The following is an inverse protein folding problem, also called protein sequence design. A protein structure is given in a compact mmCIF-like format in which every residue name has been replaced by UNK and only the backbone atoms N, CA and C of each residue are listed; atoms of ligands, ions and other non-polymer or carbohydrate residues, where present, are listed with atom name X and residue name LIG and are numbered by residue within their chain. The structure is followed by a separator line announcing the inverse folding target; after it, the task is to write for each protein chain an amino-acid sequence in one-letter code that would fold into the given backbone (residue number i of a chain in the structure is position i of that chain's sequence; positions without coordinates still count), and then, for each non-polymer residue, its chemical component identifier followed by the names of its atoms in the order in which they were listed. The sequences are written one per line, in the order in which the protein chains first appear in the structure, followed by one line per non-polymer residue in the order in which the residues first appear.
data_IF_072973177177
#
_entry.id   IF_072973177177
#
_cell.length_a   1.000
_cell.length_b   1.000
_cell.length_c   1.000
_cell.angle_alpha   90.00
_cell.angle_beta   90.00
_cell.angle_gamma   90.00
#
_symmetry.space_group_name_H-M   'P 1'
#
loop_
_entity.id
_entity.type
_entity.pdbx_description
1 polymer ?
#
# COMPACT_ATOMS: atom_id res chain seq x y z
N UNK A 1 11.02 4.03 -16.14
CA UNK A 1 10.71 4.88 -15.19
C UNK A 1 9.81 3.94 -14.03
N UNK A 2 9.48 4.27 -13.24
CA UNK A 2 9.27 3.48 -12.11
C UNK A 2 7.58 3.90 -11.64
N UNK A 3 6.63 2.83 -12.03
CA UNK A 3 5.51 4.04 -11.59
C UNK A 3 5.51 3.70 -10.00
N UNK A 4 4.28 4.51 -9.09
CA UNK A 4 4.17 4.30 -7.67
C UNK A 4 2.65 4.33 -7.69
N UNK A 5 2.37 3.71 -6.83
CA UNK A 5 1.10 2.66 -6.07
C UNK A 5 0.81 3.30 -4.85
N UNK A 6 -0.64 3.28 -4.23
CA UNK A 6 -1.10 3.53 -3.01
C UNK A 6 -1.67 2.45 -2.82
N UNK A 7 -1.97 1.71 -1.98
CA UNK A 7 -2.73 0.04 -1.91
C UNK A 7 -3.51 0.43 -0.54
N UNK A 8 -4.98 -0.10 -0.47
CA UNK A 8 -5.83 0.68 0.32
C UNK A 8 -6.17 -0.55 1.07
N UNK A 9 -5.79 -1.13 2.17
CA UNK A 9 -5.57 -2.29 2.89
C UNK A 9 -5.99 -2.16 4.12
N UNK A 10 -6.67 -2.87 4.96
CA UNK A 10 -6.31 -3.07 6.76
C UNK A 10 -5.13 -3.44 7.15
N UNK A 11 -4.46 -2.48 8.26
CA UNK A 11 -3.11 -2.55 8.97
C UNK A 11 -2.89 -4.04 9.29
N UNK A 12 -3.70 -4.79 9.89
CA UNK A 12 -3.62 -5.92 9.81
C UNK A 12 -2.98 -6.93 8.99
N UNK A 13 -3.99 -6.79 7.39
CA UNK A 13 -3.35 -7.52 6.33
C UNK A 13 -2.13 -6.99 6.08
N UNK A 14 -2.22 -6.01 6.12
CA UNK A 14 -0.74 -5.04 5.61
C UNK A 14 0.90 -5.57 6.39
N UNK A 15 0.61 -6.02 7.50
CA UNK A 15 1.34 -6.75 8.49
C UNK A 15 1.72 -7.96 8.29
N UNK A 16 0.70 -8.75 7.73
CA UNK A 16 0.90 -10.29 7.39
C UNK A 16 1.34 -10.20 6.16
N UNK A 17 1.24 -9.41 5.05
CA UNK A 17 1.57 -9.13 3.65
C UNK A 17 3.33 -8.47 3.66
N UNK A 18 3.53 -7.68 4.95
CA UNK A 18 4.71 -7.58 5.09
C UNK A 18 5.69 -8.69 5.34
N UNK A 19 5.30 -9.76 6.49
CA UNK A 19 6.03 -10.71 6.92
C UNK A 19 6.03 -11.70 5.60
N UNK A 20 5.29 -11.60 4.71
CA UNK A 20 5.36 -12.90 3.77
C UNK A 20 6.34 -12.15 2.75
N UNK A 21 6.71 -10.58 2.40
CA UNK A 21 6.83 -10.28 1.60
C UNK A 21 6.53 -9.90 0.30
N UNK A 22 5.04 -9.89 0.27
CA UNK A 22 3.72 -9.98 -0.75
C UNK A 22 3.07 -8.61 -0.78
N UNK A 23 2.70 -8.33 -2.19
CA UNK A 23 1.59 -7.68 -2.31
C UNK A 23 0.34 -8.07 -2.49
N UNK A 24 -1.01 -7.97 -1.65
CA UNK A 24 -1.94 -8.82 -2.32
C UNK A 24 -3.35 -7.44 -1.73
N UNK A 25 -3.87 -7.09 -2.91
CA UNK A 25 -5.14 -5.89 -2.75
C UNK A 25 -6.58 -6.43 -2.94
N UNK A 26 -7.52 -5.78 -2.89
CA UNK A 26 -9.10 -5.91 -3.46
C UNK A 26 -9.42 -7.54 -3.59
N UNK A 27 -9.17 -7.80 -2.20
CA UNK A 27 -9.99 -9.04 -2.06
C UNK A 27 -9.10 -10.55 -2.75
N UNK A 28 -7.67 -10.29 -3.03
CA UNK A 28 -7.34 -10.72 -3.92
C UNK A 28 -7.30 -10.75 -5.22
N UNK A 29 -8.33 -9.88 -5.36
CA UNK A 29 -8.24 -9.66 -7.17
C UNK A 29 -7.24 -9.28 -7.84
N UNK A 30 -7.17 -9.82 -9.02
CA UNK A 30 -5.75 -9.42 -9.99
C UNK A 30 -5.66 -8.12 -10.46
N UNK A 31 -6.84 -7.18 -10.70
CA UNK A 31 -6.70 -6.29 -11.57
C UNK A 31 -5.52 -5.15 -10.48
N UNK A 32 -5.03 -4.76 -9.49
CA UNK A 32 -3.92 -3.71 -8.97
C UNK A 32 -2.86 -4.43 -9.01
N UNK A 33 -2.63 -5.80 -8.97
CA UNK A 33 -1.34 -6.32 -8.96
C UNK A 33 -1.66 -6.56 -10.13
N UNK A 34 -1.66 -6.98 -11.22
CA UNK A 34 -1.03 -6.86 -12.91
C UNK A 34 -0.68 -5.26 -13.40
N UNK A 35 -0.94 -4.50 -12.90
CA UNK A 35 -0.83 -3.17 -13.10
C UNK A 35 0.75 -2.92 -12.71
N UNK A 36 0.90 -3.64 -11.85
CA UNK A 36 2.28 -3.13 -10.44
C UNK A 36 3.36 -3.77 -11.57
N UNK A 37 4.45 -3.22 -11.88
CA UNK A 37 5.73 -3.88 -12.69
C UNK A 37 6.85 -3.90 -11.50
N UNK A 38 8.14 -4.62 -11.92
CA UNK A 38 9.74 -4.73 -11.19
C UNK A 38 9.63 -3.15 -10.74
N UNK A 39 10.37 -3.26 -9.94
CA UNK A 39 11.51 -1.94 -9.66
C UNK A 39 9.95 -0.32 -9.30
N UNK A 40 8.71 -0.59 -9.78
CA UNK A 40 7.67 0.21 -8.78
C UNK A 40 7.56 0.58 -7.69
N UNK A 41 7.10 1.73 -6.93
CA UNK A 41 7.26 1.91 -5.75
C UNK A 41 5.65 1.58 -5.28
N UNK A 42 5.49 1.11 -3.78
CA UNK A 42 4.14 0.93 -3.26
C UNK A 42 4.10 1.46 -2.05
N UNK A 43 3.34 2.26 -1.49
CA UNK A 43 2.71 2.22 -0.03
C UNK A 43 1.31 1.93 0.18
N UNK A 44 1.21 1.12 1.10
CA UNK A 44 -0.29 0.81 2.23
C UNK A 44 -0.42 2.26 2.66
N UNK A 45 -2.09 2.46 2.64
CA UNK A 45 -2.70 3.12 3.62
C UNK A 45 -3.69 2.00 4.11
N UNK A 46 -3.77 2.58 4.95
CA UNK A 46 -4.82 2.08 6.16
C UNK A 46 -6.17 2.65 7.08
N UNK A 47 -7.31 2.70 6.53
CA UNK A 47 -8.32 2.98 6.56
C UNK A 47 -8.57 2.81 7.87
N UNK A 48 -8.41 1.19 8.38
CA UNK A 48 -9.20 0.74 9.62
C UNK A 48 -7.57 -0.14 9.95
N UNK A 49 -7.92 -0.61 11.66
CA UNK A 49 -6.85 -1.80 12.15
C UNK A 49 -6.86 -3.05 11.37
N UNK A 50 -8.30 -3.44 11.13
CA UNK A 50 -8.66 -4.57 10.96
C UNK A 50 -9.94 -5.13 9.56
N UNK A 51 -10.12 -5.93 8.63
CA UNK A 51 -11.10 -5.67 8.13
C UNK A 51 -12.69 -7.02 8.90
N UNK A 52 -13.51 -6.35 8.54
CA UNK A 52 -14.18 -5.61 8.02
C UNK A 52 -14.41 -4.73 9.08
N UNK A 53 -14.42 -4.74 10.41
CA UNK A 53 -14.72 -4.45 11.72
C UNK A 53 -13.95 -3.22 12.28
N UNK A 54 -12.70 -3.46 11.97
CA UNK A 54 -11.73 -2.81 13.01
C UNK A 54 -11.82 -1.20 12.94
N UNK A 55 -11.32 -0.58 14.04
CA UNK A 55 -11.23 0.74 14.26
C UNK A 55 -10.63 1.77 13.40
N UNK A 56 -10.86 2.71 13.19
CA UNK A 56 -11.01 3.56 12.15
C UNK A 56 -8.72 4.03 12.03
N UNK A 57 -8.45 4.17 11.36
CA UNK A 57 -6.32 4.27 11.59
C UNK A 57 -6.16 5.13 10.93
N UNK A 58 -6.43 4.99 9.12
CA UNK A 58 -6.05 6.33 8.23
C UNK A 58 -4.73 6.31 8.70
N UNK A 59 -3.77 5.75 8.49
CA UNK A 59 -2.18 6.10 8.50
C UNK A 59 -1.49 5.08 7.31
N UNK A 60 -0.24 6.06 6.90
CA UNK A 60 0.14 4.84 6.30
C UNK A 60 1.08 3.87 6.80
N UNK A 61 1.29 2.29 6.06
CA UNK A 61 1.79 1.58 7.52
C UNK A 61 2.61 0.35 7.06
N UNK A 62 2.98 0.84 5.42
CA UNK A 62 3.86 0.00 5.01
C UNK A 62 4.47 0.68 3.50
N UNK A 63 5.77 0.53 2.94
CA UNK A 63 6.32 1.07 2.24
C UNK A 63 7.64 -0.12 1.24
N UNK A 64 7.48 -0.46 -0.04
CA UNK A 64 8.25 -0.96 -0.33
C UNK A 64 8.39 -0.67 -1.89
N UNK A 65 9.30 -1.63 -2.94
CA UNK A 65 9.71 -1.94 -4.12
C UNK A 65 9.26 -3.32 -4.64
N UNK A 66 8.14 -2.83 -6.02
CA UNK A 66 7.80 -4.65 -6.44
C UNK A 66 9.08 -5.00 -6.96
N UNK A 67 9.28 -6.60 -6.27
CA UNK A 67 10.27 -7.29 -6.67
C UNK A 67 10.06 -7.45 -7.65
N UNK A 68 11.64 -8.37 -8.65
CA UNK A 68 11.25 -9.10 -9.87
C UNK A 68 10.16 -10.36 -9.75
N UNK A 69 10.02 -10.50 -10.87
CA UNK A 69 9.13 -11.67 -11.10
C UNK A 69 7.77 -11.44 -11.50
N UNK A 70 7.06 -12.38 -11.83
CA UNK A 70 5.61 -12.39 -12.32
C UNK A 70 4.56 -12.37 -11.10
N UNK A 71 3.05 -11.89 -11.29
CA UNK A 71 2.57 -12.23 -10.21
C UNK A 71 1.73 -13.69 -10.41
N UNK A 72 1.62 -14.17 -8.87
CA UNK A 72 1.25 -15.48 -8.99
C UNK A 72 -0.54 -15.59 -8.62
N UNK A 73 -0.52 -16.88 -8.74
CA UNK A 73 -2.27 -16.88 -7.89
C UNK A 73 -1.93 -18.40 -6.72
N UNK A 74 -1.73 -18.16 -5.77
CA UNK A 74 -1.67 -18.76 -4.58
C UNK A 74 -2.64 -19.27 -4.26
N UNK A 75 -3.03 -20.56 -3.50
CA UNK A 75 -3.96 -21.19 -3.25
C UNK A 75 -3.36 -21.16 -1.84
N UNK A 76 -4.56 -20.57 -0.85
CA UNK A 76 -4.71 -20.52 0.61
C UNK A 76 -5.63 -21.21 1.21
N UNK A 77 -6.31 -22.52 1.69
CA UNK A 77 -7.23 -22.75 1.81
C UNK A 77 -8.63 -23.10 0.25
N UNK A 78 -9.35 -22.22 0.74
CA UNK A 78 -10.34 -22.14 -0.25
C UNK A 78 -10.02 -20.92 -1.18
N UNK A 79 -9.41 -19.93 -0.43
CA UNK A 79 -9.18 -18.65 -1.27
C UNK A 79 -7.85 -18.53 -2.28
N UNK A 80 -8.04 -17.96 -3.53
CA UNK A 80 -7.10 -18.00 -4.52
C UNK A 80 -6.60 -16.60 -5.08
N UNK A 81 -5.89 -15.83 -3.83
CA UNK A 81 -5.84 -14.23 -4.06
C UNK A 81 -4.77 -14.20 -5.18
N UNK A 82 -4.65 -13.62 -5.94
CA UNK A 82 -3.55 -12.99 -6.64
C UNK A 82 -2.59 -11.99 -6.14
N UNK A 83 -1.19 -12.48 -5.80
CA UNK A 83 0.14 -11.97 -5.46
C UNK A 83 0.97 -11.64 -6.21
N UNK A 84 2.25 -10.51 -5.72
CA UNK A 84 3.47 -10.07 -6.32
C UNK A 84 4.53 -9.80 -5.35
N UNK A 85 5.64 -10.46 -5.21
CA UNK A 85 6.75 -10.22 -4.53
C UNK A 85 6.70 -8.69 -4.05
N UNK A 86 7.13 -8.54 -3.17
CA UNK A 86 7.82 -6.94 -2.41
C UNK A 86 8.90 -7.27 -1.60
N UNK A 87 9.96 -5.83 -2.03
CA UNK A 87 10.97 -5.58 -1.33
C UNK A 87 10.36 -4.29 -0.05
N UNK A 88 10.20 -4.64 1.12
CA UNK A 88 9.29 -3.56 2.26
C UNK A 88 10.77 -3.63 3.11
N UNK A 89 10.91 -1.84 2.90
CA UNK A 89 11.56 -1.09 3.64
C UNK A 89 11.29 -1.54 5.46
N UNK A 90 12.57 -1.26 6.58
CA UNK A 90 11.73 -1.14 7.90
C UNK A 90 10.88 0.12 8.07
N UNK A 91 9.76 -0.05 8.54
CA UNK A 91 8.95 1.40 8.31
C UNK A 91 7.87 0.90 9.99
N UNK A 92 7.54 2.70 10.35
CA UNK A 92 6.62 2.70 11.52
C UNK A 92 5.57 3.36 10.99
N UNK A 93 4.17 3.02 11.87
CA UNK A 93 2.68 4.07 10.90
C UNK A 93 2.97 5.17 11.15
N UNK A 94 2.86 6.29 10.42
CA UNK A 94 2.41 7.59 10.32
C UNK A 94 0.79 7.63 9.77
N UNK A 95 0.49 9.08 10.57
CA UNK A 95 -0.67 9.13 10.32
C UNK A 95 -0.83 9.82 8.80
N UNK A 96 -2.02 9.91 7.60
CA UNK A 96 -2.39 10.55 7.25
C UNK A 96 -2.56 12.47 7.51
N UNK A 97 -2.84 12.39 8.68
CA UNK A 97 -3.19 13.65 9.14
C UNK A 97 -1.45 14.98 8.75
N UNK A 98 -0.63 13.78 9.51
CA UNK A 98 0.67 14.51 9.40
C UNK A 98 1.42 14.71 8.19
N UNK A 99 0.55 14.29 6.96
CA UNK A 99 1.63 14.61 5.69
C UNK A 99 0.06 14.86 4.62
N UNK A 100 -0.92 15.16 5.20
CA UNK A 100 -2.05 15.79 4.48
C UNK A 100 -2.00 16.53 3.80
N UNK A 101 -1.85 17.87 4.51
CA UNK A 101 -1.05 19.36 3.72
C UNK A 101 -0.34 19.17 2.18
N UNK A 102 0.43 18.03 2.26
CA UNK A 102 2.20 18.50 1.61
C UNK A 102 1.89 17.49 0.35
N UNK A 103 0.90 16.32 0.54
CA UNK A 103 0.86 14.99 -0.82
C UNK A 103 -0.01 15.84 -1.72
N UNK A 104 0.41 15.78 -3.19
CA UNK A 104 -0.26 16.17 -4.30
C UNK A 104 -2.11 15.30 -4.43
N UNK A 105 -1.81 14.22 -4.03
CA UNK A 105 -2.99 13.14 -3.97
C UNK A 105 -3.83 13.60 -3.23
N UNK A 106 -3.94 14.04 -1.78
CA UNK A 106 -4.84 14.85 -1.16
C UNK A 106 -5.44 16.19 -1.46
N UNK A 107 -4.46 17.10 -2.50
CA UNK A 107 -4.96 18.13 -2.86
C UNK A 107 -5.90 17.83 -4.42
N UNK A 108 -5.72 16.69 -4.56
CA UNK A 108 -7.24 16.39 -5.70
C UNK A 108 -8.73 16.16 -5.19
N UNK A 109 -9.53 17.11 -6.59
CA UNK A 109 -10.58 16.77 -5.90
C UNK A 109 -11.43 15.20 -5.61
N UNK A 110 -12.68 15.12 -4.36
CA UNK A 110 -12.49 13.82 -3.97
C UNK A 110 -11.21 12.69 -4.14
N UNK A 111 -10.43 13.10 -3.12
CA UNK A 111 -9.12 12.09 -3.20
C UNK A 111 -9.79 10.98 -2.21
N UNK A 112 -10.47 11.32 -1.57
CA UNK A 112 -10.71 10.21 -0.47
C UNK A 112 -12.09 9.29 -1.25
N UNK A 113 -12.15 9.53 -2.60
CA UNK A 113 -13.68 8.42 -3.05
C UNK A 113 -12.33 7.91 -3.70
N UNK A 114 -11.13 8.15 -4.33
CA UNK A 114 -10.45 7.76 -5.05
C UNK A 114 -9.74 6.10 -4.53
N UNK A 115 -9.65 6.35 -3.07
CA UNK A 115 -9.05 5.60 -1.90
C UNK A 115 -10.30 4.30 -2.36
N UNK A 116 -11.73 4.03 -2.49
CA UNK A 116 -12.75 3.34 -2.91
C UNK A 116 -12.05 2.38 -4.37
N UNK A 117 -11.02 2.32 -4.76
CA UNK A 117 -10.61 1.77 -5.62
C UNK A 117 -9.76 0.79 -5.64
N UNK A 118 -9.19 0.96 -4.18
CA UNK A 118 -8.04 0.09 -3.66
C UNK A 118 -6.62 -0.51 -3.98
N UNK A 119 -6.68 0.14 -5.15
CA UNK A 119 -5.02 0.95 -6.07
C UNK A 119 -5.38 1.74 -6.72
N UNK A 120 -4.53 3.18 -6.47
CA UNK A 120 -4.19 4.48 -7.28
C UNK A 120 -2.75 4.51 -7.16
N UNK A 121 -2.75 5.13 -8.52
CA UNK A 121 -1.56 5.93 -9.00
C UNK A 121 -0.88 6.60 -7.93
N UNK A 122 0.38 7.04 -7.60
CA UNK A 122 0.54 8.28 -6.84
C UNK A 122 1.38 8.74 -7.33
N UNK A 123 2.00 10.15 -7.22
CA UNK A 123 2.96 10.59 -7.74
C UNK A 123 4.23 10.45 -7.04
N UNK A 124 5.84 10.14 -7.96
CA UNK A 124 7.00 10.29 -7.16
C UNK A 124 7.30 10.88 -6.00
N UNK A 125 6.97 12.52 -6.22
CA UNK A 125 6.98 13.06 -4.83
C UNK A 125 6.25 12.36 -3.73
N UNK A 126 4.79 11.99 -3.61
CA UNK A 126 4.10 11.71 -2.61
C UNK A 126 4.48 10.05 -2.09
N UNK A 127 4.81 9.68 -3.10
CA UNK A 127 5.81 8.44 -2.60
C UNK A 127 7.17 8.90 -1.78
N UNK A 128 7.95 9.43 -2.24
CA UNK A 128 9.41 9.95 -1.58
C UNK A 128 8.62 10.71 0.06
N UNK A 129 7.78 11.34 -0.12
CA UNK A 129 7.17 11.78 1.55
C UNK A 129 6.55 10.98 2.29
N UNK A 130 6.16 10.13 1.95
CA UNK A 130 5.71 9.25 2.44
C UNK A 130 6.93 8.20 3.36
N UNK A 131 7.06 7.71 1.88
CA UNK A 131 8.21 6.94 2.00
C UNK A 131 9.53 7.29 3.23
N UNK A 132 9.91 8.83 3.20
CA UNK A 132 10.91 9.32 3.98
C UNK A 132 10.21 9.25 5.74
N UNK A 133 8.92 9.92 5.70
CA UNK A 133 7.93 10.17 6.81
C UNK A 133 7.86 8.33 7.40
N UNK A 134 7.91 7.65 7.02
CA UNK A 134 7.52 6.07 7.46
C UNK A 134 9.06 5.55 8.08
N UNK A 135 9.86 5.84 7.05
CA UNK A 135 11.30 4.98 7.72
C UNK A 135 12.39 5.77 8.28
N UNK A 136 11.90 7.25 8.49
CA UNK A 136 12.62 8.23 9.91
C UNK A 136 12.60 7.65 11.17
N UNK A 137 13.31 6.77 11.51
CA UNK A 137 12.99 6.78 12.59
C UNK A 137 13.44 7.92 13.77
N UNK A 138 11.95 8.33 14.79
CA UNK A 138 11.93 9.54 15.56
C UNK A 138 12.86 9.07 16.78
N UNK A 139 13.92 9.37 16.69
CA UNK A 139 14.96 9.22 17.70
C UNK A 139 14.41 9.85 18.89
#
# INVERSE_FOLDING_TARGET
MSNFWLAVVSAQHVRQGVEFGIVQTNHGKPQGIRRMSPGDGLVYYSPKTSYPDGEPLKAFTAVGRIADGEPWQSDVENFKPWRRKVHYDLSTDVSLAELQPQLEFTQEANWGYQLRRGVVPITEHDFALIRQAITSTTA
#
